data_IF_577821875096
#
_entry.id   IF_577821875096
#
_cell.length_a   1.000
_cell.length_b   1.000
_cell.length_c   1.000
_cell.angle_alpha   90.00
_cell.angle_beta   90.00
_cell.angle_gamma   90.00
#
_symmetry.space_group_name_H-M   'P 1'
#
loop_
_entity.id
_entity.type
_entity.pdbx_description
1 polymer ?
#
# COMPACT_ATOMS: atom_id res chain seq x y z
N UNK A 1 17.30 13.86 -10.90
CA UNK A 1 17.38 12.82 -10.22
C UNK A 1 16.26 12.28 -9.68
N UNK A 2 16.18 11.54 -10.06
CA UNK A 2 14.72 10.85 -9.17
C UNK A 2 15.48 9.94 -7.52
N UNK A 3 14.97 10.78 -6.47
CA UNK A 3 15.35 9.93 -5.52
C UNK A 3 15.23 8.49 -5.34
N UNK A 4 16.08 7.45 -5.42
CA UNK A 4 15.79 6.21 -5.66
C UNK A 4 14.96 5.23 -4.05
N UNK A 5 14.81 6.53 -3.12
CA UNK A 5 14.06 5.79 -1.99
C UNK A 5 12.67 6.53 -2.18
N UNK A 6 12.47 7.60 -2.61
CA UNK A 6 11.11 8.16 -2.85
C UNK A 6 9.87 7.21 -3.71
N UNK A 7 9.16 7.32 -2.97
CA UNK A 7 7.60 6.86 -4.41
C UNK A 7 7.33 7.20 -5.12
N UNK A 8 7.48 7.10 -6.25
CA UNK A 8 6.30 7.63 -7.69
C UNK A 8 5.16 8.44 -6.52
N UNK A 9 4.80 10.03 -7.27
CA UNK A 9 3.83 10.89 -6.98
C UNK A 9 2.55 10.88 -7.69
N UNK A 10 2.17 9.50 -8.04
CA UNK A 10 0.80 9.46 -8.72
C UNK A 10 -0.14 8.95 -8.37
N UNK A 11 -0.44 8.41 -7.31
CA UNK A 11 -0.85 7.81 -6.36
C UNK A 11 -1.27 8.46 -4.95
N UNK A 12 -1.82 9.00 -5.01
CA UNK A 12 -2.49 9.69 -3.63
C UNK A 12 -3.14 9.08 -3.01
N UNK A 13 -3.01 8.89 -1.58
CA UNK A 13 -4.01 8.28 -0.91
C UNK A 13 -4.62 9.45 0.25
N UNK A 14 -5.64 9.32 0.12
CA UNK A 14 -6.55 9.94 0.99
C UNK A 14 -7.15 9.50 2.36
N UNK A 15 -7.30 8.12 2.16
CA UNK A 15 -8.11 7.23 3.14
C UNK A 15 -7.69 5.70 3.64
N UNK A 16 -6.97 5.24 4.71
CA UNK A 16 -6.78 4.44 5.18
C UNK A 16 -7.82 3.43 5.95
N UNK A 17 -8.65 2.31 5.71
CA UNK A 17 -9.55 1.01 6.57
C UNK A 17 -8.08 0.25 6.88
N UNK A 18 -7.88 0.32 8.27
CA UNK A 18 -6.66 -0.92 8.81
C UNK A 18 -7.82 -1.82 9.90
N UNK A 19 -7.29 -2.63 9.80
CA UNK A 19 -7.89 -4.08 10.57
C UNK A 19 -6.82 -4.73 11.09
N UNK A 20 -6.49 -4.76 12.39
CA UNK A 20 -5.61 -5.79 12.91
C UNK A 20 -6.40 -6.85 13.35
N UNK A 21 -5.79 -7.97 13.49
CA UNK A 21 -6.13 -8.95 14.81
C UNK A 21 -4.73 -9.31 15.14
N UNK A 22 -4.15 -9.17 16.28
CA UNK A 22 -3.10 -9.26 16.65
C UNK A 22 -3.04 -11.01 17.74
N UNK A 23 -2.32 -11.59 17.49
CA UNK A 23 -2.11 -12.77 18.45
C UNK A 23 -0.70 -12.66 19.47
N UNK A 24 -1.14 -12.86 20.67
CA UNK A 24 -0.32 -12.32 22.10
C UNK A 24 0.48 -13.88 22.14
N UNK A 25 0.13 -14.56 22.36
CA UNK A 25 1.22 -15.76 22.46
C UNK A 25 1.96 -16.09 21.52
N UNK A 26 1.53 -15.74 20.26
CA UNK A 26 2.26 -16.15 19.19
C UNK A 26 3.07 -15.28 18.88
N UNK A 27 2.95 -13.71 19.39
CA UNK A 27 3.38 -12.17 19.24
C UNK A 27 3.46 -11.94 17.63
N UNK A 28 2.11 -12.21 16.90
CA UNK A 28 2.27 -11.83 16.05
C UNK A 28 1.11 -11.22 15.47
N UNK A 29 1.08 -10.65 14.32
CA UNK A 29 0.00 -10.03 13.82
C UNK A 29 -0.93 -10.65 12.51
N UNK A 30 -2.04 -10.56 12.23
CA UNK A 30 -2.95 -10.74 10.58
C UNK A 30 -3.83 -9.22 10.16
N UNK A 31 -3.96 -8.91 9.33
CA UNK A 31 -4.91 -7.79 8.86
C UNK A 31 -5.14 -7.87 7.60
N UNK A 32 -5.55 -6.75 7.95
CA UNK A 32 -6.63 -6.03 6.35
C UNK A 32 -6.20 -4.72 6.40
N UNK A 33 -5.55 -4.17 5.05
CA UNK A 33 -5.85 -2.51 4.95
C UNK A 33 -6.37 -2.22 3.36
N UNK A 34 -7.28 -1.40 3.43
CA UNK A 34 -7.84 -0.96 2.31
C UNK A 34 -7.62 0.42 2.51
N UNK A 35 -6.80 1.33 1.11
CA UNK A 35 -6.28 2.10 0.47
C UNK A 35 -7.02 2.99 -0.61
N UNK A 36 -7.98 3.92 0.46
CA UNK A 36 -7.97 5.10 -1.09
C UNK A 36 -7.44 5.63 -1.70
N UNK A 37 -7.48 5.82 -2.80
CA UNK A 37 -6.19 6.22 -3.83
C UNK A 37 -6.74 6.98 -4.98
N UNK A 38 -6.16 8.62 -4.64
CA UNK A 38 -6.74 9.57 -6.07
C UNK A 38 -5.60 9.06 -7.40
N UNK A 39 -5.74 8.49 -8.35
CA UNK A 39 -4.42 8.55 -9.43
C UNK A 39 -4.50 9.95 -9.70
N UNK A 40 -3.64 10.54 -9.47
CA UNK A 40 -2.78 11.76 -10.62
C UNK A 40 -3.23 11.59 -12.04
N UNK A 41 -2.72 12.49 -12.85
CA UNK A 41 -3.12 12.81 -14.00
C UNK A 41 -1.84 11.18 -14.78
N UNK A 42 -2.70 10.12 -15.46
CA UNK A 42 -2.05 9.10 -15.95
C UNK A 42 -1.01 9.29 -17.31
N UNK A 43 0.41 8.81 -16.33
CA UNK A 43 1.39 8.66 -17.26
C UNK A 43 1.27 7.63 -17.93
N UNK A 44 1.32 7.17 -19.01
CA UNK A 44 1.54 6.19 -20.22
C UNK A 44 2.85 5.48 -19.68
N UNK A 45 4.00 5.78 -18.62
CA UNK A 45 5.61 4.73 -17.75
C UNK A 45 4.75 4.42 -16.51
N UNK A 46 3.70 4.87 -16.29
CA UNK A 46 3.39 4.26 -14.95
C UNK A 46 3.14 2.63 -14.85
N UNK A 47 3.90 1.50 -14.30
CA UNK A 47 3.73 0.57 -14.19
C UNK A 47 3.17 -0.40 -13.31
N UNK A 48 2.18 1.06 -12.00
CA UNK A 48 1.88 0.42 -11.59
C UNK A 48 1.59 1.32 -10.22
N UNK A 49 0.81 0.96 -8.98
CA UNK A 49 0.74 1.33 -7.83
C UNK A 49 2.55 0.70 -6.89
N UNK A 50 2.89 1.68 -6.69
CA UNK A 50 3.96 1.18 -5.23
C UNK A 50 4.19 1.72 -4.02
N UNK A 51 4.13 0.86 -3.05
CA UNK A 51 3.83 0.84 -1.67
C UNK A 51 4.99 0.42 -0.97
N UNK A 52 5.06 1.00 0.27
CA UNK A 52 6.51 0.55 1.45
C UNK A 52 5.65 -0.26 2.13
N UNK A 53 6.22 -1.18 2.14
CA UNK A 53 6.32 -2.32 3.29
C UNK A 53 7.25 -3.06 3.93
N UNK A 54 7.53 -3.07 5.07
CA UNK A 54 8.66 -3.13 6.39
C UNK A 54 8.67 -4.77 6.82
N UNK A 55 8.90 -5.63 6.39
CA UNK A 55 9.00 -6.85 7.33
C UNK A 55 7.57 -7.05 7.66
N UNK A 56 6.79 -6.87 6.39
CA UNK A 56 5.22 -7.77 6.24
C UNK A 56 5.31 -8.69 5.29
N UNK A 57 4.79 -9.63 5.42
CA UNK A 57 4.46 -11.30 4.55
C UNK A 57 2.65 -10.30 4.12
N UNK A 58 2.67 -10.21 2.79
CA UNK A 58 1.30 -9.93 1.53
C UNK A 58 0.64 -10.85 1.42
N UNK A 59 -0.56 -11.55 1.98
CA UNK A 59 -1.09 -12.87 1.51
C UNK A 59 -2.11 -12.44 0.31
N UNK A 60 -2.04 -11.26 -0.15
CA UNK A 60 -3.18 -11.22 -1.21
C UNK A 60 -3.42 -9.28 -1.33
N UNK A 61 -3.77 -8.88 -2.44
CA UNK A 61 -3.91 -7.35 -3.18
C UNK A 61 -4.83 -7.54 -4.35
N UNK A 62 -5.66 -6.44 -4.22
CA UNK A 62 -7.14 -6.69 -4.78
C UNK A 62 -7.00 -5.02 -5.11
N UNK A 63 -7.75 -4.92 -6.45
CA UNK A 63 -7.71 -3.45 -6.67
C UNK A 63 -9.49 -3.43 -7.57
N UNK A 64 -9.73 -2.46 -6.82
CA UNK A 64 -11.39 -2.25 -7.13
C UNK A 64 -11.42 -0.79 -6.60
N UNK A 65 -12.40 -0.75 -8.38
CA UNK A 65 -11.93 0.46 -8.96
C UNK A 65 -12.90 0.94 -10.49
#
# INVERSE_FOLDING_TARGET
MTDPHRLPRHALPNRYEVHLEPDLDAATFSGTVTIHVDVATPDPSMDGIVLNAAELSIHSATIDG
#
